data_IF_748466221122
#
_entry.id   IF_748466221122
#
_cell.length_a   1.000
_cell.length_b   1.000
_cell.length_c   1.000
_cell.angle_alpha   90.00
_cell.angle_beta   90.00
_cell.angle_gamma   90.00
#
_symmetry.space_group_name_H-M   'P 1'
#
loop_
_entity.id
_entity.type
_entity.pdbx_description
1 polymer ?
#
# COMPACT_ATOMS: atom_id res chain seq x y z
N UNK A 1 6.14 -33.77 6.49
CA UNK A 1 6.99 -32.96 5.33
C UNK A 1 6.29 -31.23 5.33
N UNK A 2 7.59 -30.46 5.48
CA UNK A 2 7.03 -28.85 5.56
C UNK A 2 7.62 -28.39 4.46
N UNK A 3 6.54 -28.37 3.47
CA UNK A 3 6.83 -27.59 2.40
C UNK A 3 6.90 -26.11 2.85
N UNK A 4 8.02 -25.72 2.74
CA UNK A 4 8.31 -24.04 2.28
C UNK A 4 7.46 -23.33 1.37
N UNK A 5 6.39 -23.08 1.16
CA UNK A 5 5.66 -22.56 -0.01
C UNK A 5 6.45 -21.02 0.23
N UNK A 6 7.56 -20.83 -1.13
CA UNK A 6 8.33 -19.58 -1.50
C UNK A 6 7.32 -19.00 -2.37
N UNK A 7 6.11 -18.74 -1.99
CA UNK A 7 4.85 -18.37 -2.73
C UNK A 7 4.50 -16.70 -2.35
N UNK A 8 4.92 -16.61 -1.65
CA UNK A 8 4.14 -15.29 -0.61
C UNK A 8 4.65 -14.06 -1.34
N UNK A 9 3.69 -13.01 -1.53
CA UNK A 9 4.36 -12.23 -2.68
C UNK A 9 4.54 -11.02 -1.49
N UNK A 10 5.81 -10.03 -1.47
CA UNK A 10 6.51 -9.51 -0.78
C UNK A 10 5.92 -7.70 -1.11
N UNK A 11 5.57 -7.03 -0.27
CA UNK A 11 5.49 -5.43 -0.76
C UNK A 11 6.23 -4.99 0.54
N UNK A 12 6.77 -3.90 -0.13
CA UNK A 12 7.91 -2.93 0.28
C UNK A 12 7.57 -1.38 -0.40
N UNK A 13 7.86 -0.63 0.61
CA UNK A 13 7.97 0.79 -0.21
C UNK A 13 9.54 1.35 0.26
N UNK A 14 9.74 2.20 -0.53
CA UNK A 14 11.44 3.20 -0.92
C UNK A 14 10.44 4.59 -0.58
N UNK A 15 11.09 5.19 0.32
CA UNK A 15 11.15 6.76 0.25
C UNK A 15 11.81 7.09 -0.76
N UNK A 16 11.61 8.22 -1.38
CA UNK A 16 13.36 9.23 -2.09
C UNK A 16 13.29 10.31 -1.28
N UNK A 17 14.76 10.36 -1.34
CA UNK A 17 15.67 10.93 0.13
C UNK A 17 15.75 10.42 1.29
N UNK A 18 14.91 8.89 1.54
CA UNK A 18 15.75 8.44 2.46
C UNK A 18 16.14 6.83 2.34
N UNK A 19 17.10 6.09 2.98
CA UNK A 19 17.89 5.06 2.68
C UNK A 19 17.03 3.82 3.89
N UNK A 20 15.72 4.33 3.99
CA UNK A 20 15.18 3.43 5.02
C UNK A 20 13.87 2.76 4.00
N UNK A 21 13.67 1.16 3.87
CA UNK A 21 12.80 0.48 3.44
C UNK A 21 11.67 0.18 4.70
N UNK A 22 10.52 1.15 4.14
CA UNK A 22 9.49 0.37 4.88
C UNK A 22 8.75 -1.04 4.70
N UNK A 23 8.87 -2.02 5.16
CA UNK A 23 8.48 -3.33 5.11
C UNK A 23 6.29 -3.33 4.75
N UNK A 24 5.65 -3.49 4.05
CA UNK A 24 4.27 -3.26 4.11
C UNK A 24 3.75 -4.61 4.42
N UNK A 25 4.04 -5.96 3.89
CA UNK A 25 3.22 -7.40 4.51
C UNK A 25 3.59 -7.99 3.87
N UNK A 26 3.05 -9.52 4.11
CA UNK A 26 3.23 -10.90 2.53
C UNK A 26 1.71 -10.95 1.98
N UNK A 27 1.61 -10.59 1.20
CA UNK A 27 0.45 -11.08 0.44
C UNK A 27 0.29 -12.19 -0.85
N UNK A 28 -1.06 -13.21 -0.33
CA UNK A 28 -0.93 -14.67 -1.17
C UNK A 28 -1.00 -14.11 -3.01
N UNK A 29 -1.80 -13.29 -3.21
CA UNK A 29 -2.38 -12.65 -4.54
C UNK A 29 -1.47 -11.63 -5.08
N UNK A 30 -1.53 -11.04 -6.40
CA UNK A 30 -0.39 -10.04 -6.86
C UNK A 30 -1.51 -8.68 -7.06
N UNK A 31 -2.85 -9.05 -6.65
CA UNK A 31 -3.62 -7.98 -6.57
C UNK A 31 -3.55 -7.42 -5.40
N UNK A 32 -4.11 -8.03 -4.27
CA UNK A 32 -3.84 -7.59 -2.93
C UNK A 32 -2.55 -6.81 -2.46
N UNK A 33 -0.93 -7.42 -3.38
CA UNK A 33 0.46 -6.80 -3.28
C UNK A 33 0.01 -5.60 -3.69
N UNK A 34 -0.25 -5.26 -4.92
CA UNK A 34 -0.58 -4.09 -5.63
C UNK A 34 -1.41 -3.06 -5.08
N UNK A 35 -2.58 -3.34 -4.38
CA UNK A 35 -3.29 -2.69 -3.73
C UNK A 35 -2.89 -1.93 -2.46
N UNK A 36 -1.74 -2.42 -1.79
CA UNK A 36 -1.41 -2.52 -0.16
C UNK A 36 -0.19 -1.68 -0.79
N UNK A 37 0.76 -1.71 -1.78
CA UNK A 37 1.66 -0.59 -2.20
C UNK A 37 0.95 0.56 -2.61
N UNK A 38 -0.14 0.70 -3.45
CA UNK A 38 -0.77 1.78 -3.53
C UNK A 38 -1.55 2.71 -2.88
N UNK A 39 -1.77 2.01 -2.01
CA UNK A 39 -2.59 2.90 -0.50
C UNK A 39 -0.84 3.23 -0.01
N UNK A 40 -0.31 2.86 0.41
CA UNK A 40 0.91 2.58 1.37
C UNK A 40 1.60 4.17 0.55
N UNK A 41 2.27 4.28 -0.64
CA UNK A 41 2.49 5.11 -1.54
C UNK A 41 1.76 6.19 -1.44
N UNK A 42 0.03 6.12 -1.56
CA UNK A 42 -0.69 7.39 -1.04
C UNK A 42 -0.14 8.33 0.21
N UNK A 43 0.15 7.19 1.11
CA UNK A 43 -0.11 7.74 2.51
C UNK A 43 1.39 7.89 2.75
N UNK A 44 2.70 7.67 2.21
CA UNK A 44 3.90 8.10 2.26
C UNK A 44 3.97 9.21 1.24
N UNK A 45 3.38 9.47 0.26
CA UNK A 45 4.11 10.66 -0.60
C UNK A 45 2.14 11.83 -0.03
N UNK A 46 1.62 11.28 0.54
CA UNK A 46 0.58 11.80 0.72
C UNK A 46 -0.06 12.35 -0.76
N UNK A 47 -1.60 12.06 -0.54
CA UNK A 47 -3.10 12.25 -1.75
C UNK A 47 -2.01 13.82 -2.28
N UNK A 48 -1.75 13.80 -3.42
CA UNK A 48 -1.60 14.87 -4.22
C UNK A 48 -3.02 15.25 -4.57
N UNK A 49 -4.09 14.57 -4.04
CA UNK A 49 -5.47 14.81 -4.47
C UNK A 49 -6.28 14.94 -2.96
N UNK A 50 -6.02 16.28 -2.33
CA UNK A 50 -7.14 17.16 -3.67
C UNK A 50 -8.27 16.81 -4.02
N UNK A 51 -8.68 15.48 -4.00
CA UNK A 51 -9.40 15.38 -4.63
C UNK A 51 -10.73 15.47 -3.39
N UNK A 52 -11.39 17.14 -3.73
CA UNK A 52 -12.82 17.48 -3.53
C UNK A 52 -13.39 16.30 -4.21
N UNK A 53 -13.65 15.08 -3.28
CA UNK A 53 -14.97 14.42 -3.07
C UNK A 53 -15.59 15.19 -1.93
N UNK A 54 -16.59 16.11 -3.36
CA UNK A 54 -17.86 16.74 -2.38
C UNK A 54 -18.72 15.72 -1.62
N UNK A 55 -18.28 15.19 -0.62
CA UNK A 55 -19.23 14.94 0.69
C UNK A 55 -20.11 16.24 1.05
N UNK A 56 -20.62 16.29 -0.34
CA UNK A 56 -21.85 17.03 0.61
C UNK A 56 -22.98 16.43 0.14
N UNK A 57 -23.51 15.76 0.53
CA UNK A 57 -23.82 16.47 2.17
C UNK A 57 -23.94 15.37 3.48
N UNK A 58 -23.60 15.94 4.52
CA UNK A 58 -23.94 15.67 5.67
C UNK A 58 -25.29 15.50 5.82
N UNK A 59 -25.12 14.30 6.74
CA UNK A 59 -26.29 14.90 8.28
C UNK A 59 -27.50 15.01 7.60
N UNK A 60 -28.29 13.66 8.00
CA UNK A 60 -29.56 14.35 8.37
C UNK A 60 -30.21 12.50 8.40
#
# INVERSE_FOLDING_TARGET
MRQWSWGKRVVEIRKPGKRTRKWLGTFATADDAACAYGQAAIILYGSREQLNLQLSGSSS
#
